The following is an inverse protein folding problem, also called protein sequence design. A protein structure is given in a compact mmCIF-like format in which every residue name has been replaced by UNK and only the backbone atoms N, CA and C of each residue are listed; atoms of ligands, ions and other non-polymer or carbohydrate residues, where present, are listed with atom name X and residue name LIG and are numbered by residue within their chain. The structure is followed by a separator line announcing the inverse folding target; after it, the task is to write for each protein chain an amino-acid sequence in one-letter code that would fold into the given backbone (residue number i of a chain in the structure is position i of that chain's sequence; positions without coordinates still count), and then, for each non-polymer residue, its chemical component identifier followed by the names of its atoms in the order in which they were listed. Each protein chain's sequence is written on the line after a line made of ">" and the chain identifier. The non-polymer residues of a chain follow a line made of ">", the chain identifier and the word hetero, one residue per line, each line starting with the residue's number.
data_IF_534632057726
#
_entry.id   IF_534632057726
#
_cell.length_a   1.000
_cell.length_b   1.000
_cell.length_c   1.000
_cell.angle_alpha   90.00
_cell.angle_beta   90.00
_cell.angle_gamma   90.00
#
_symmetry.space_group_name_H-M   'P 1'
#
loop_
_entity.id
_entity.type
_entity.pdbx_description
1 polymer ?
#
# COMPACT_ATOMS: atom_id res chain seq x y z
N UNK A 1 11.73 -5.14 -22.01
CA UNK A 1 12.37 -5.59 -21.34
C UNK A 1 12.09 -7.00 -21.01
N UNK A 2 13.46 -8.20 -20.63
CA UNK A 2 13.18 -9.41 -19.87
C UNK A 2 12.78 -9.18 -18.89
N UNK A 3 11.20 -9.59 -18.04
CA UNK A 3 11.21 -9.37 -16.63
C UNK A 3 11.69 -10.31 -16.31
N UNK A 4 13.31 -10.14 -15.89
CA UNK A 4 13.79 -10.86 -14.50
C UNK A 4 13.35 -11.35 -13.34
N UNK A 5 12.54 -12.76 -13.40
CA UNK A 5 11.79 -12.99 -12.20
C UNK A 5 12.71 -12.77 -11.17
N UNK A 6 12.28 -11.24 -10.16
CA UNK A 6 12.59 -11.30 -8.77
C UNK A 6 12.72 -12.52 -8.07
N UNK A 7 13.16 -13.18 -7.68
CA UNK A 7 13.48 -14.65 -6.99
C UNK A 7 14.01 -13.82 -5.89
N UNK A 8 13.20 -14.66 -4.72
CA UNK A 8 13.74 -14.48 -3.21
C UNK A 8 13.81 -16.08 -2.22
N UNK A 9 15.00 -16.50 -2.02
CA UNK A 9 14.75 -17.58 -1.56
C UNK A 9 13.83 -17.85 -0.55
N UNK A 10 13.20 -18.74 -0.28
CA UNK A 10 12.36 -19.07 0.72
C UNK A 10 10.76 -18.35 0.95
N UNK A 11 10.94 -17.73 -0.54
CA UNK A 11 9.37 -16.93 -0.58
C UNK A 11 8.64 -17.47 -1.98
N UNK A 12 7.49 -17.10 -2.13
CA UNK A 12 6.97 -17.53 -3.11
C UNK A 12 7.46 -16.58 -4.26
N UNK A 13 7.14 -16.74 -5.67
CA UNK A 13 7.40 -15.84 -6.36
C UNK A 13 6.80 -14.06 -6.46
N UNK A 14 7.53 -13.07 -6.53
CA UNK A 14 6.53 -12.02 -6.07
C UNK A 14 4.97 -11.77 -6.98
N UNK A 15 4.40 -11.41 -6.01
CA UNK A 15 2.93 -10.86 -6.35
C UNK A 15 3.04 -9.93 -6.90
N UNK A 16 3.03 -9.19 -8.27
CA UNK A 16 2.86 -7.45 -8.45
C UNK A 16 2.04 -7.42 -9.51
N UNK A 17 2.13 -6.06 -9.59
CA UNK A 17 1.54 -5.26 -10.67
C UNK A 17 2.20 -3.91 -11.09
N UNK A 18 2.00 -4.12 -12.37
CA UNK A 18 3.04 -3.14 -12.89
C UNK A 18 2.38 -1.84 -13.57
N UNK A 19 2.85 -0.76 -13.76
CA UNK A 19 2.08 -0.07 -15.11
C UNK A 19 2.71 -0.34 -16.09
N UNK A 20 1.37 -0.14 -17.15
CA UNK A 20 1.90 -0.66 -18.64
C UNK A 20 0.72 0.78 -19.76
N UNK A 21 1.24 1.87 -19.00
CA UNK A 21 0.13 2.95 -20.01
C UNK A 21 1.41 3.45 -21.27
N UNK A 22 2.62 3.55 -20.70
CA UNK A 22 3.69 3.51 -21.39
C UNK A 22 5.28 2.49 -21.74
N UNK A 23 5.85 3.10 -22.46
CA UNK A 23 7.21 1.76 -22.58
C UNK A 23 8.25 2.37 -21.91
N UNK A 24 8.33 3.23 -20.99
CA UNK A 24 9.14 3.54 -20.10
C UNK A 24 8.23 3.83 -18.89
N UNK A 25 6.86 3.35 -18.48
CA UNK A 25 6.19 3.49 -17.34
C UNK A 25 7.09 3.08 -16.18
N UNK A 26 7.54 3.32 -15.15
CA UNK A 26 8.05 3.03 -13.86
C UNK A 26 6.94 2.92 -12.33
N UNK A 27 7.05 2.33 -11.96
CA UNK A 27 5.88 1.70 -10.93
C UNK A 27 5.88 0.48 -11.13
N UNK A 28 5.73 -0.17 -9.77
CA UNK A 28 5.15 -1.47 -9.56
C UNK A 28 4.75 -1.74 -7.96
N UNK A 29 3.78 -2.42 -7.65
CA UNK A 29 3.46 -2.68 -6.36
C UNK A 29 3.24 -3.96 -6.39
N UNK A 30 3.77 -4.72 -5.88
CA UNK A 30 4.17 -6.31 -5.20
C UNK A 30 4.48 -6.61 -3.90
N UNK A 31 4.04 -7.84 -3.64
CA UNK A 31 3.90 -8.26 -1.93
C UNK A 31 4.86 -9.69 -2.34
N UNK A 32 5.85 -9.84 -1.60
CA UNK A 32 6.99 -11.06 -1.18
C UNK A 32 6.22 -12.45 -0.36
N UNK A 33 5.84 -13.44 -0.74
CA UNK A 33 5.07 -14.05 0.71
C UNK A 33 6.15 -15.46 1.37
N UNK A 34 6.24 -15.16 2.36
CA UNK A 34 7.06 -16.32 2.71
C UNK A 34 6.46 -17.87 2.20
N UNK A 35 7.27 -18.45 1.72
CA UNK A 35 6.79 -20.12 1.21
C UNK A 35 6.01 -21.35 1.89
N UNK A 36 6.53 -20.78 3.74
CA UNK A 36 5.56 -21.33 4.80
C UNK A 36 4.18 -21.19 5.08
N UNK A 37 3.83 -20.10 4.39
CA UNK A 37 2.48 -19.41 4.45
C UNK A 37 1.34 -19.33 3.24
N UNK A 38 0.71 -20.31 3.34
CA UNK A 38 -0.60 -20.69 2.05
C UNK A 38 -1.44 -19.58 1.96
N UNK A 39 -1.73 -18.80 0.82
CA UNK A 39 -2.40 -17.04 1.11
C UNK A 39 -2.67 -17.20 -0.68
N UNK A 40 -3.91 -16.29 -0.52
CA UNK A 40 -5.02 -16.20 -1.99
C UNK A 40 -4.50 -15.02 -2.20
N UNK A 41 -4.12 -14.36 -3.71
CA UNK A 41 -4.94 -13.47 -4.07
C UNK A 41 -6.14 -12.98 -4.03
N UNK A 42 -6.51 -11.46 -3.55
CA UNK A 42 -7.62 -10.92 -3.52
C UNK A 42 -7.54 -9.66 -4.72
N UNK A 43 -7.83 -10.34 -5.71
CA UNK A 43 -7.98 -9.56 -7.03
C UNK A 43 -9.42 -8.57 -7.12
N UNK A 44 -10.48 -9.13 -6.27
CA UNK A 44 -12.09 -8.16 -6.03
C UNK A 44 -11.59 -7.33 -4.79
N UNK A 45 -10.34 -7.28 -4.09
CA UNK A 45 -9.83 -6.14 -3.33
C UNK A 45 -9.01 -5.22 -4.28
N UNK A 46 -8.45 -5.96 -5.08
CA UNK A 46 -7.31 -4.91 -5.57
C UNK A 46 -7.55 -4.00 -6.50
N UNK A 47 -7.26 -3.05 -6.04
CA UNK A 47 -7.85 -1.52 -7.03
C UNK A 47 -6.15 -0.94 -7.79
N UNK A 48 -6.11 -1.01 -8.86
CA UNK A 48 -5.18 -0.81 -9.94
C UNK A 48 -5.31 0.65 -10.37
N UNK A 49 -5.47 1.73 -10.43
CA UNK A 49 -5.50 3.15 -11.69
C UNK A 49 -4.29 3.40 -11.38
N UNK A 50 -3.22 3.75 -12.66
CA UNK A 50 -2.26 3.24 -12.76
C UNK A 50 -1.92 5.66 -12.24
N UNK A 51 -1.20 5.93 -11.60
CA UNK A 51 -0.83 7.58 -11.37
C UNK A 51 -1.57 7.76 -10.42
N UNK A 52 -2.56 7.25 -9.82
CA UNK A 52 -3.51 7.64 -9.09
C UNK A 52 -3.53 6.96 -7.82
N UNK A 53 -3.99 5.60 -7.31
CA UNK A 53 -4.11 4.47 -6.43
C UNK A 53 -3.89 3.03 -6.60
N UNK A 54 -2.63 2.70 -6.52
CA UNK A 54 -2.02 1.18 -6.77
C UNK A 54 -2.02 0.61 -5.30
N UNK A 55 -2.88 -0.71 -5.78
CA UNK A 55 -3.08 -1.69 -4.61
C UNK A 55 -3.02 -3.22 -5.01
N UNK A 56 -2.47 -3.77 -4.01
CA UNK A 56 -2.55 -5.66 -4.15
C UNK A 56 -2.88 -6.07 -2.98
N UNK A 57 -4.23 -7.02 -2.65
CA UNK A 57 -4.26 -7.75 -1.48
C UNK A 57 -4.22 -8.75 -1.85
N UNK A 58 -3.90 -9.57 -0.53
CA UNK A 58 -3.56 -11.15 -0.68
C UNK A 58 -4.33 -11.51 1.01
N UNK A 59 -4.94 -12.88 0.88
CA UNK A 59 -5.49 -13.63 2.19
C UNK A 59 -4.67 -14.49 2.32
N UNK A 60 -4.30 -14.14 3.84
CA UNK A 60 -3.06 -15.43 4.66
C UNK A 60 -4.00 -16.05 5.64
N UNK A 61 -3.52 -17.01 5.43
CA UNK A 61 -4.11 -18.15 6.52
C UNK A 61 -2.96 -18.15 7.95
N UNK A 62 -3.39 -18.02 9.03
CA UNK A 62 -2.31 -17.69 10.13
C UNK A 62 -2.70 -18.12 11.51
N UNK A 63 -2.49 -19.46 12.26
CA UNK A 63 -3.23 -19.60 13.29
C UNK A 63 -4.76 -20.26 13.00
N UNK A 64 -5.01 -20.61 12.06
CA UNK A 64 -6.83 -20.96 11.41
C UNK A 64 -7.31 -19.39 11.37
N UNK A 65 -7.02 -18.49 11.38
CA UNK A 65 -7.77 -17.76 10.85
C UNK A 65 -7.32 -16.38 9.60
N UNK A 66 -8.04 -16.46 8.78
CA UNK A 66 -8.04 -15.49 7.72
C UNK A 66 -7.51 -13.97 8.07
N UNK A 67 -6.50 -13.55 7.43
CA UNK A 67 -6.08 -12.06 7.50
C UNK A 67 -5.86 -11.57 6.40
N UNK A 68 -6.24 -10.79 5.99
CA UNK A 68 -6.29 -9.60 4.49
C UNK A 68 -5.36 -8.72 4.71
N UNK A 69 -4.41 -8.49 4.21
CA UNK A 69 -3.34 -7.70 3.90
C UNK A 69 -3.29 -7.16 2.74
N UNK A 70 -2.84 -5.95 2.57
CA UNK A 70 -2.83 -5.08 1.26
C UNK A 70 -1.52 -3.98 1.46
N UNK A 71 -1.30 -4.12 0.70
CA UNK A 71 0.39 -3.28 0.21
C UNK A 71 -0.68 -1.71 -0.94
N UNK A 72 -0.11 -0.36 -0.43
CA UNK A 72 -1.01 1.04 -1.26
C UNK A 72 0.35 1.47 -1.43
N UNK A 73 0.24 2.02 -2.86
CA UNK A 73 0.97 3.04 -3.38
C UNK A 73 -0.19 4.38 -3.99
N UNK A 74 0.02 5.33 -3.23
CA UNK A 74 0.03 6.80 -3.54
C UNK A 74 0.55 7.74 -4.03
N UNK A 75 0.77 8.15 -5.29
CA UNK A 75 1.57 9.33 -5.78
C UNK A 75 1.53 10.65 -5.13
N UNK A 76 2.29 11.18 -4.90
CA UNK A 76 2.42 12.92 -5.07
C UNK A 76 1.47 13.92 -5.10
N UNK A 77 1.39 13.35 -6.50
CA UNK A 77 0.64 14.12 -7.26
C UNK A 77 -1.02 14.15 -7.53
N UNK A 78 -1.26 13.35 -6.76
CA UNK A 78 -3.03 12.91 -6.23
C UNK A 78 -3.63 13.79 -5.17
N UNK A 79 -4.77 14.55 -5.45
CA UNK A 79 -5.64 15.10 -4.20
C UNK A 79 -5.88 13.62 -3.28
N UNK A 80 -5.38 14.03 -2.04
CA UNK A 80 -5.99 12.52 -1.57
C UNK A 80 -7.29 12.87 -0.99
N UNK A 81 -8.13 13.85 -1.72
CA UNK A 81 -9.48 14.20 -1.05
C UNK A 81 -10.41 12.68 -1.28
N UNK A 82 -10.11 11.49 -1.92
CA UNK A 82 -11.26 10.33 -2.16
C UNK A 82 -10.76 9.28 -1.16
N UNK A 83 -10.80 9.18 -0.42
CA UNK A 83 -10.31 8.28 0.56
C UNK A 83 -11.03 7.20 0.64
N UNK A 84 -12.57 7.26 -0.44
CA UNK A 84 -13.31 6.36 -0.15
C UNK A 84 -13.11 4.33 -0.75
N UNK A 85 -11.42 4.39 -0.75
CA UNK A 85 -10.90 3.10 -1.65
C UNK A 85 -10.71 2.04 0.07
N UNK A 86 -10.99 2.62 1.14
CA UNK A 86 -10.47 2.12 2.78
C UNK A 86 -12.19 1.10 3.19
N UNK A 87 -12.70 -0.09 2.35
CA UNK A 87 -13.17 -0.90 2.93
C UNK A 87 -13.44 -1.37 4.65
N UNK A 88 -14.24 -1.19 5.18
CA UNK A 88 -14.46 -2.04 6.30
C UNK A 88 -13.71 -3.67 6.42
N UNK A 89 -13.35 -4.55 5.74
CA UNK A 89 -13.36 -5.56 5.58
C UNK A 89 -12.04 -5.51 5.55
N UNK A 90 -11.02 -4.65 5.61
CA UNK A 90 -9.70 -4.56 5.08
C UNK A 90 -8.78 -4.65 6.80
N UNK A 91 -8.54 -5.78 7.52
CA UNK A 91 -7.46 -5.64 8.45
C UNK A 91 -6.41 -4.58 8.49
N UNK A 92 -5.17 -4.91 7.48
CA UNK A 92 -4.10 -4.75 7.54
C UNK A 92 -3.62 -4.23 6.27
N UNK A 93 -3.02 -2.86 6.16
CA UNK A 93 -3.03 -2.08 5.31
C UNK A 93 -1.82 -1.75 5.58
N UNK A 94 -0.35 -1.56 4.00
CA UNK A 94 0.77 -1.16 4.70
C UNK A 94 1.17 -0.43 3.41
N UNK A 95 2.37 0.25 3.13
CA UNK A 95 2.72 1.14 1.92
C UNK A 95 2.85 2.50 1.92
N UNK A 96 3.25 3.05 0.92
CA UNK A 96 3.60 4.47 0.76
C UNK A 96 2.53 5.33 0.28
N UNK A 97 2.14 6.02 1.16
CA UNK A 97 0.34 6.65 0.82
C UNK A 97 1.00 8.16 0.35
N UNK A 98 2.49 8.53 0.46
CA UNK A 98 2.77 10.19 -0.07
C UNK A 98 2.13 10.83 1.22
N UNK A 99 1.75 10.56 2.11
CA UNK A 99 0.89 11.42 2.96
C UNK A 99 1.93 12.09 4.47
N UNK A 100 2.29 13.02 4.33
CA UNK A 100 2.74 13.79 5.38
C UNK A 100 2.25 13.95 6.91
N UNK A 101 1.30 12.99 7.83
CA UNK A 101 0.50 13.18 8.62
C UNK A 101 1.41 14.58 10.07
N UNK A 102 2.48 14.19 9.87
CA UNK A 102 2.89 15.55 11.35
C UNK A 102 2.02 16.72 10.36
N UNK A 103 1.80 17.23 9.54
CA UNK A 103 0.87 18.07 9.03
C UNK A 103 -0.73 18.28 9.41
N UNK A 104 -0.71 17.29 10.16
CA UNK A 104 -2.66 16.73 10.45
C UNK A 104 -2.95 18.14 11.33
N UNK A 105 -2.42 18.75 11.86
CA UNK A 105 -3.28 20.30 12.10
C UNK A 105 -3.42 21.70 11.34
N UNK A 106 -2.57 21.56 10.66
CA UNK A 106 -2.37 22.07 9.17
C UNK A 106 -2.74 22.03 7.89
N UNK A 107 -2.98 21.47 7.61
CA UNK A 107 -3.15 20.52 6.10
C UNK A 107 -4.24 19.98 6.10
N UNK A 108 -5.40 20.93 5.69
CA UNK A 108 -6.87 19.71 5.52
C UNK A 108 -6.87 18.48 4.92
N UNK A 109 -6.00 18.21 3.80
CA UNK A 109 -5.89 16.93 3.33
C UNK A 109 -5.35 16.22 3.96
N UNK A 110 -4.54 16.37 4.54
CA UNK A 110 -3.71 15.45 5.78
C UNK A 110 -5.01 14.89 6.69
N UNK A 111 -5.57 16.11 7.00
CA UNK A 111 -6.73 15.93 8.33
C UNK A 111 -8.26 15.36 7.54
N UNK A 112 -8.54 15.44 6.61
CA UNK A 112 -9.50 14.76 5.83
C UNK A 112 -9.22 13.13 5.52
N UNK A 113 -8.02 12.67 5.17
CA UNK A 113 -7.32 11.32 5.18
C UNK A 113 -7.53 10.53 6.74
N UNK A 114 -6.49 11.60 7.56
CA UNK A 114 -6.92 10.46 9.07
C UNK A 114 -8.10 10.48 9.60
N UNK A 115 -9.15 11.27 9.44
CA UNK A 115 -10.41 11.16 9.76
C UNK A 115 -11.05 9.92 8.96
N UNK A 116 -10.82 9.82 7.59
CA UNK A 116 -11.25 9.04 7.31
C UNK A 116 -10.69 7.41 7.42
N UNK A 117 -9.54 7.23 7.83
CA UNK A 117 -8.95 6.43 8.35
C UNK A 117 -10.23 6.00 9.62
N UNK A 118 -9.69 7.40 10.52
CA UNK A 118 -10.11 7.07 12.08
C UNK A 118 -11.98 5.89 11.71
N UNK A 119 -12.62 6.84 10.81
CA UNK A 119 -14.11 6.31 10.37
C UNK A 119 -14.20 5.00 10.22
N UNK A 120 -13.08 4.62 9.44
CA UNK A 120 -13.00 2.91 8.89
C UNK A 120 -12.86 1.85 9.89
N UNK A 121 -12.07 2.51 11.39
CA UNK A 121 -11.33 1.84 12.29
C UNK A 121 -9.63 1.94 12.46
N UNK A 122 -9.39 2.14 11.39
CA UNK A 122 -7.59 1.97 10.59
C UNK A 122 -6.95 3.03 11.82
N UNK A 123 -6.37 2.32 12.46
CA UNK A 123 -5.29 3.43 13.00
C UNK A 123 -3.48 3.59 12.44
N UNK A 124 -3.06 4.30 12.24
CA UNK A 124 -1.67 4.68 11.82
C UNK A 124 -0.76 4.13 13.09
N UNK A 125 0.14 3.15 12.30
CA UNK A 125 0.84 2.67 13.36
C UNK A 125 2.06 3.31 13.36
N UNK A 126 2.12 4.10 11.91
CA UNK A 126 3.49 4.67 11.92
C UNK A 126 3.14 6.03 11.50
N UNK A 127 3.47 7.24 12.24
CA UNK A 127 3.10 8.51 11.95
C UNK A 127 4.32 9.18 12.35
N UNK A 128 5.83 8.78 12.29
CA UNK A 128 6.66 9.57 12.28
C UNK A 128 7.67 8.71 11.34
N UNK A 129 8.54 10.14 10.73
CA UNK A 129 9.25 9.70 9.78
C UNK A 129 10.22 8.58 10.15
N UNK A 130 10.65 7.71 9.37
CA UNK A 130 11.80 6.53 9.44
C UNK A 130 13.17 7.23 8.80
N UNK A 131 13.13 7.94 8.21
CA UNK A 131 14.50 8.62 7.51
C UNK A 131 14.54 10.02 7.66
N UNK A 132 15.37 10.59 8.86
CA UNK A 132 15.82 11.81 8.76
C UNK A 132 17.10 11.85 8.72
N UNK A 133 17.20 12.92 7.40
CA UNK A 133 18.34 13.64 6.56
C UNK A 133 18.37 15.19 6.71
N UNK A 134 19.62 15.63 6.63
CA UNK A 134 19.76 17.47 6.68
C UNK A 134 18.97 18.03 5.86
N UNK A 135 18.44 17.60 5.38
CA UNK A 135 17.61 18.41 3.99
C UNK A 135 16.19 17.48 4.26
N UNK A 136 15.86 16.65 4.16
CA UNK A 136 14.64 16.09 4.49
C UNK A 136 14.00 15.07 5.43
N UNK A 137 12.50 14.92 5.80
CA UNK A 137 12.44 13.99 6.68
C UNK A 137 11.06 13.26 5.69
N UNK A 138 11.29 11.87 5.79
CA UNK A 138 10.63 11.28 4.82
C UNK A 138 10.09 9.69 5.87
N UNK A 139 9.16 8.73 5.57
CA UNK A 139 8.91 7.87 5.38
C UNK A 139 10.59 7.35 5.23
#
# INVERSE_FOLDING_TARGET
>A
MSHGECSLPGYYPLEFTTRNDSPNSKGAIGIYVKDIHKYKVRSDLSIFVSHVFESKFIELTFNKKQIIIGTIYIPNSFPHDDVGIFSHNMNNIMGDMNIDLITFSDHRNTRIYLENMFVRWFLPLIVKPTRLTSHSTTL
#
